data_IF_300163161827
#
_entry.id   IF_300163161827
#
_cell.length_a   1.000
_cell.length_b   1.000
_cell.length_c   1.000
_cell.angle_alpha   90.00
_cell.angle_beta   90.00
_cell.angle_gamma   90.00
#
_symmetry.space_group_name_H-M   'P 1'
#
loop_
_entity.id
_entity.type
_entity.pdbx_description
1 polymer ?
#
# COMPACT_ATOMS: atom_id res chain seq x y z
N UNK A 1 0.31 -1.34 5.76
CA UNK A 1 0.41 -0.34 7.00
C UNK A 1 -0.95 -0.06 8.02
N UNK A 2 -0.16 0.07 8.77
CA UNK A 2 -1.12 0.12 10.00
C UNK A 2 -1.02 1.23 10.94
N UNK A 3 -2.35 1.46 11.54
CA UNK A 3 -2.38 2.63 12.93
C UNK A 3 -3.89 2.18 13.85
N UNK A 4 -4.09 1.63 15.08
CA UNK A 4 -4.61 1.07 15.29
C UNK A 4 -5.75 -0.48 14.72
N UNK A 5 -6.45 0.08 15.03
CA UNK A 5 -7.27 -0.51 13.94
C UNK A 5 -7.48 -0.31 12.56
N UNK A 6 -6.79 0.76 12.20
CA UNK A 6 -7.16 0.85 10.56
C UNK A 6 -5.92 0.25 9.87
N UNK A 7 -5.76 0.11 8.26
CA UNK A 7 -4.92 -1.09 7.80
C UNK A 7 -5.14 -0.30 6.32
N UNK A 8 -4.40 -0.24 5.72
CA UNK A 8 -3.98 0.54 4.43
C UNK A 8 -2.82 -0.41 3.39
N UNK A 9 -3.14 -1.23 2.49
CA UNK A 9 -1.97 -1.90 1.95
C UNK A 9 -2.81 -1.38 0.30
N UNK A 10 -1.47 -1.76 -0.60
CA UNK A 10 -1.32 -1.58 -2.11
C UNK A 10 -0.39 -2.53 -2.54
N UNK A 11 -0.87 -2.91 -3.95
CA UNK A 11 0.18 -3.65 -4.34
C UNK A 11 1.16 -3.12 -5.24
N UNK A 12 2.41 -3.78 -5.14
CA UNK A 12 3.52 -3.25 -5.99
C UNK A 12 3.46 -3.58 -7.40
N UNK A 13 3.68 -2.58 -8.06
CA UNK A 13 3.56 -2.95 -9.80
C UNK A 13 2.01 -2.22 -9.74
N UNK A 14 1.31 -1.01 -9.86
CA UNK A 14 0.47 -0.48 -10.44
C UNK A 14 0.53 0.48 -11.04
N UNK A 15 -0.28 -0.16 -12.20
CA UNK A 15 -0.27 0.98 -13.53
C UNK A 15 -0.44 2.69 -13.22
N UNK A 16 -0.13 3.54 -13.19
CA UNK A 16 -0.13 4.93 -12.82
C UNK A 16 0.17 5.66 -11.27
N UNK A 17 0.98 4.47 -10.55
CA UNK A 17 1.54 4.71 -9.35
C UNK A 17 3.73 4.92 -9.72
N UNK A 18 4.36 5.83 -9.90
CA UNK A 18 5.28 5.61 -10.29
C UNK A 18 6.34 5.68 -9.09
N UNK A 19 6.06 6.27 -7.97
CA UNK A 19 6.86 6.39 -6.70
C UNK A 19 6.17 5.68 -5.66
N UNK A 20 7.09 5.23 -4.90
CA UNK A 20 6.88 5.26 -3.53
C UNK A 20 5.79 5.53 -2.24
N UNK A 21 6.65 7.14 -2.54
CA UNK A 21 5.57 8.23 -1.40
C UNK A 21 4.09 8.10 -2.35
N UNK A 22 3.90 8.05 -3.45
CA UNK A 22 2.57 7.86 -4.01
C UNK A 22 1.73 7.05 -3.45
N UNK A 23 2.56 5.63 -3.37
CA UNK A 23 2.07 4.66 -3.10
C UNK A 23 1.78 4.46 -1.67
N UNK A 24 2.36 4.99 -0.70
CA UNK A 24 2.19 5.62 0.73
C UNK A 24 1.07 6.50 0.72
N UNK A 25 0.91 7.11 -0.15
CA UNK A 25 0.11 8.36 0.17
C UNK A 25 -1.56 7.65 -0.41
N UNK A 26 -1.39 7.18 -1.14
CA UNK A 26 -2.72 6.00 -2.00
C UNK A 26 -3.04 5.20 -0.54
N UNK A 27 -2.25 4.21 0.02
CA UNK A 27 -2.26 3.64 1.14
C UNK A 27 -3.10 3.98 2.47
N UNK A 28 -2.21 5.17 2.62
CA UNK A 28 -2.95 5.99 3.71
C UNK A 28 -4.02 6.60 3.15
N UNK A 29 -4.82 7.14 2.23
CA UNK A 29 -5.98 7.50 1.90
C UNK A 29 -7.00 6.70 1.88
N UNK A 30 -6.29 5.54 1.17
CA UNK A 30 -7.78 3.90 1.58
C UNK A 30 -7.73 3.29 2.92
N UNK A 31 -6.81 4.19 3.85
CA UNK A 31 -7.06 3.66 5.22
C UNK A 31 -7.77 4.50 5.71
N UNK A 32 -8.48 5.89 5.44
CA UNK A 32 -8.47 7.00 6.48
C UNK A 32 -7.70 7.57 7.26
N UNK A 33 -6.25 7.26 6.96
CA UNK A 33 -5.00 7.69 8.10
C UNK A 33 -4.65 9.12 7.48
N UNK A 34 -4.18 9.91 8.28
CA UNK A 34 -4.04 11.49 8.07
C UNK A 34 -2.57 11.30 7.74
N UNK A 35 -1.68 12.43 7.21
CA UNK A 35 -0.83 12.63 6.35
C UNK A 35 0.32 12.60 7.55
N UNK A 36 0.02 13.47 8.93
CA UNK A 36 0.55 13.89 10.22
C UNK A 36 0.68 12.38 10.99
N UNK A 37 -0.03 11.43 11.06
CA UNK A 37 -0.42 10.42 11.95
C UNK A 37 1.20 9.59 11.50
N UNK A 38 1.10 9.03 12.97
CA UNK A 38 2.28 8.34 13.01
C UNK A 38 1.73 6.98 12.34
N UNK A 39 2.59 5.99 11.70
CA UNK A 39 1.82 4.69 11.03
C UNK A 39 2.89 4.06 11.32
N UNK A 40 2.65 2.47 11.29
CA UNK A 40 3.79 1.54 11.27
C UNK A 40 3.64 1.08 9.78
N UNK A 41 4.33 1.26 8.79
CA UNK A 41 4.93 0.84 7.58
C UNK A 41 5.40 -0.91 7.27
N UNK A 42 5.21 -1.56 6.34
CA UNK A 42 5.12 -2.91 6.17
C UNK A 42 5.49 -3.62 5.15
N UNK A 43 6.84 -3.89 4.97
CA UNK A 43 6.42 -4.36 2.97
C UNK A 43 6.16 -5.74 3.03
N UNK A 44 6.11 -6.33 1.42
CA UNK A 44 6.16 -7.35 1.20
C UNK A 44 6.36 -6.66 -0.68
N UNK A 45 5.88 -8.93 -0.74
CA UNK A 45 6.57 -9.37 -1.84
C UNK A 45 5.22 -10.01 -3.05
N UNK A 46 5.09 -9.55 -4.26
CA UNK A 46 3.59 -10.07 -4.93
C UNK A 46 4.61 -11.10 -5.92
N UNK A 47 4.38 -12.72 -5.57
CA UNK A 47 4.64 -13.34 -6.85
C UNK A 47 3.25 -13.73 -7.49
N UNK A 48 3.11 -12.70 -8.80
CA UNK A 48 2.14 -13.60 -9.74
C UNK A 48 2.07 -15.27 -10.27
N UNK A 49 1.27 -15.73 -10.05
CA UNK A 49 0.94 -17.08 -10.76
C UNK A 49 -0.02 -17.16 -11.52
N UNK A 50 0.75 -16.77 -13.32
CA UNK A 50 -0.20 -16.75 -14.27
C UNK A 50 -1.02 -18.13 -14.28
N UNK A 51 -2.29 -18.22 -15.28
CA UNK A 51 -2.78 -19.32 -15.24
C UNK A 51 -1.89 -19.78 -16.75
N UNK A 52 -1.95 -21.86 -16.11
CA UNK A 52 -0.98 -22.80 -16.51
C UNK A 52 -2.33 -22.81 -18.03
N UNK A 53 -1.34 -22.44 -19.05
CA UNK A 53 -2.22 -22.60 -20.44
C UNK A 53 -2.34 -24.18 -20.93
#
# INVERSE_FOLDING_TARGET
MTKGRKRGLLLPDLEGVDTVEEQIAIARRKAGIGEEDTVTLERFEVIRHGEKG
#
